data_IF_812202852598
#
_entry.id   IF_812202852598
#
_cell.length_a   1.000
_cell.length_b   1.000
_cell.length_c   1.000
_cell.angle_alpha   90.00
_cell.angle_beta   90.00
_cell.angle_gamma   90.00
#
_symmetry.space_group_name_H-M   'P 1'
#
loop_
_entity.id
_entity.type
_entity.pdbx_description
1 polymer ?
#
# COMPACT_ATOMS: atom_id res chain seq x y z
N UNK A 1 12.78 10.16 12.79
CA UNK A 1 13.60 8.46 12.63
C UNK A 1 13.43 8.29 10.86
N UNK A 2 14.24 7.73 10.99
CA UNK A 2 14.36 6.92 9.11
C UNK A 2 14.03 5.52 9.60
N UNK A 3 13.14 4.44 9.07
CA UNK A 3 13.20 3.10 8.85
C UNK A 3 13.67 2.65 7.75
N UNK A 4 14.82 1.76 7.59
CA UNK A 4 14.96 0.74 6.12
C UNK A 4 15.10 -0.69 6.26
N UNK A 5 14.72 -1.10 5.20
CA UNK A 5 14.81 -2.37 5.25
C UNK A 5 15.53 -2.57 4.01
N UNK A 6 16.72 -3.92 4.25
CA UNK A 6 16.96 -4.25 2.78
C UNK A 6 16.20 -5.68 2.01
N UNK A 7 16.40 -5.54 0.88
CA UNK A 7 15.26 -6.30 -0.07
C UNK A 7 15.94 -7.55 0.23
N UNK A 8 17.21 -7.99 0.50
CA UNK A 8 17.66 -9.59 0.33
C UNK A 8 17.60 -10.29 1.60
N UNK A 9 17.44 -9.54 2.95
CA UNK A 9 17.17 -9.90 4.32
C UNK A 9 15.64 -10.14 4.48
N UNK A 10 14.94 -9.02 3.93
CA UNK A 10 13.42 -9.31 4.29
C UNK A 10 12.67 -10.29 3.30
N UNK A 11 13.22 -10.96 2.50
CA UNK A 11 12.89 -11.95 1.38
C UNK A 11 12.81 -13.36 2.07
N UNK A 12 13.47 -13.36 3.10
CA UNK A 12 12.97 -14.18 4.28
C UNK A 12 12.13 -14.26 5.07
N UNK A 13 11.00 -13.14 5.40
CA UNK A 13 10.17 -12.87 5.33
C UNK A 13 8.97 -13.30 4.53
N UNK A 14 9.44 -13.40 3.56
CA UNK A 14 8.25 -13.89 2.13
C UNK A 14 7.61 -15.49 2.76
N UNK A 15 5.93 -14.99 2.71
CA UNK A 15 5.05 -15.78 3.30
C UNK A 15 4.11 -16.18 2.10
N UNK A 16 4.09 -17.17 1.89
CA UNK A 16 2.47 -18.17 0.84
C UNK A 16 1.19 -17.62 1.25
N UNK A 17 0.50 -16.85 0.80
CA UNK A 17 -0.57 -16.73 0.99
C UNK A 17 -1.88 -17.82 0.29
N UNK A 18 -3.23 -17.60 0.59
CA UNK A 18 -4.15 -18.60 -0.67
C UNK A 18 -4.22 -18.02 -2.20
N UNK A 19 -3.52 -16.74 -2.21
CA UNK A 19 -3.96 -15.90 -3.29
C UNK A 19 -2.51 -15.49 -3.75
N UNK A 20 -1.51 -15.74 -3.39
CA UNK A 20 -0.29 -14.75 -3.87
C UNK A 20 0.91 -15.59 -2.11
N UNK A 21 1.57 -13.95 -2.29
CA UNK A 21 2.02 -13.69 -1.24
C UNK A 21 2.49 -12.09 -0.09
N UNK A 22 3.16 -12.58 0.96
CA UNK A 22 3.10 -11.30 1.57
C UNK A 22 4.50 -11.48 1.97
N UNK A 23 5.24 -10.10 1.85
CA UNK A 23 6.96 -9.79 2.64
C UNK A 23 6.59 -8.64 3.32
N UNK A 24 7.05 -9.01 4.64
CA UNK A 24 6.78 -8.02 5.48
C UNK A 24 8.69 -7.65 5.34
N UNK A 25 8.22 -5.82 5.18
CA UNK A 25 9.67 -5.04 5.52
C UNK A 25 9.84 -4.38 6.50
N UNK A 26 8.89 -3.79 7.00
CA UNK A 26 9.11 -2.94 8.27
C UNK A 26 8.32 -3.40 8.80
N UNK A 27 8.38 -3.29 10.50
CA UNK A 27 7.03 -3.22 11.30
C UNK A 27 6.91 -4.47 11.75
N UNK A 28 5.48 -4.62 12.69
CA UNK A 28 4.84 -5.70 12.96
C UNK A 28 3.54 -5.83 12.57
N UNK A 29 3.09 -6.68 11.53
CA UNK A 29 1.61 -6.86 11.21
C UNK A 29 1.27 -8.37 11.85
N UNK A 30 0.13 -8.56 11.56
CA UNK A 30 -0.75 -9.35 12.16
C UNK A 30 -0.36 -11.01 11.56
N UNK A 31 0.89 -11.00 10.83
CA UNK A 31 1.57 -12.27 9.84
C UNK A 31 3.14 -12.26 10.89
N UNK A 32 3.65 -11.07 11.24
CA UNK A 32 4.50 -11.52 12.04
C UNK A 32 4.79 -10.86 13.55
N UNK A 33 3.58 -10.82 14.21
CA UNK A 33 3.46 -11.21 15.46
C UNK A 33 3.32 -13.07 15.80
N UNK A 34 4.35 -12.88 17.20
CA UNK A 34 4.13 -13.93 17.26
C UNK A 34 3.23 -14.86 18.16
N UNK A 35 2.88 -16.05 18.09
CA UNK A 35 1.77 -16.74 19.05
C UNK A 35 2.09 -16.26 20.62
N UNK A 36 0.80 -15.68 20.67
CA UNK A 36 0.58 -15.14 22.40
C UNK A 36 1.28 -13.87 22.58
N UNK A 37 1.90 -13.11 21.57
CA UNK A 37 2.51 -11.61 21.42
C UNK A 37 1.33 -10.90 21.20
N UNK A 38 0.68 -10.08 22.35
CA UNK A 38 -0.32 -8.95 22.24
C UNK A 38 0.01 -7.65 20.84
N UNK A 39 -0.81 -7.91 20.20
CA UNK A 39 -0.83 -6.47 19.34
C UNK A 39 -0.26 -5.26 19.94
N UNK A 40 0.03 -4.44 19.07
CA UNK A 40 0.23 -2.96 19.54
C UNK A 40 -1.26 -2.09 20.05
N UNK A 41 -1.29 -1.23 20.86
CA UNK A 41 -2.38 -0.99 21.32
C UNK A 41 -2.99 0.03 20.39
N UNK A 42 -4.23 0.38 20.03
CA UNK A 42 -4.95 0.94 18.94
C UNK A 42 -4.48 2.60 19.20
N UNK A 43 -4.34 2.87 18.19
CA UNK A 43 -3.76 5.12 18.19
C UNK A 43 -2.27 4.61 17.91
N UNK A 44 -1.32 3.68 18.44
CA UNK A 44 0.03 3.43 18.81
C UNK A 44 0.61 3.77 17.46
N UNK A 45 1.87 4.80 17.57
CA UNK A 45 2.86 4.58 16.55
C UNK A 45 3.32 3.44 15.60
N UNK A 46 2.82 2.24 14.68
CA UNK A 46 3.74 1.37 14.11
C UNK A 46 3.76 1.43 13.06
N UNK A 47 4.69 2.31 12.40
CA UNK A 47 4.80 2.41 10.88
C UNK A 47 4.87 0.70 10.20
N UNK A 48 4.58 0.28 9.18
CA UNK A 48 4.39 -0.86 8.38
C UNK A 48 4.84 -1.00 6.86
N UNK A 49 5.68 -1.76 6.51
CA UNK A 49 5.61 -1.66 5.09
C UNK A 49 5.55 -3.36 4.65
N UNK A 50 5.35 -3.50 3.91
CA UNK A 50 4.76 -4.72 3.46
C UNK A 50 4.19 -5.02 1.77
N UNK A 51 5.02 -5.89 1.14
CA UNK A 51 4.91 -6.15 -0.22
C UNK A 51 3.66 -7.37 -0.23
N UNK A 52 2.81 -7.13 -0.77
CA UNK A 52 1.99 -7.95 -1.62
C UNK A 52 2.13 -8.69 -3.18
N UNK A 53 1.62 -9.53 -3.44
CA UNK A 53 1.69 -10.37 -4.41
C UNK A 53 0.59 -11.20 -4.70
N UNK A 54 0.37 -10.71 -6.05
CA UNK A 54 -0.40 -11.76 -6.66
C UNK A 54 -0.40 -12.27 -7.86
N UNK A 55 -0.65 -13.64 -8.33
CA UNK A 55 -0.47 -14.18 -9.23
C UNK A 55 -1.67 -13.75 -10.26
N UNK A 56 -1.83 -14.13 -11.51
CA UNK A 56 -2.49 -13.88 -12.46
C UNK A 56 -3.86 -14.31 -11.92
N UNK A 57 -5.27 -13.31 -12.37
CA UNK A 57 -6.39 -13.59 -12.04
C UNK A 57 -6.65 -13.60 -10.72
N UNK A 58 -5.80 -13.60 -9.28
CA UNK A 58 -5.52 -13.21 -8.15
C UNK A 58 -6.74 -12.46 -7.73
N UNK A 59 -7.59 -12.11 -6.78
CA UNK A 59 -8.55 -11.41 -6.23
C UNK A 59 -8.49 -11.21 -4.87
N UNK A 60 -8.36 -9.93 -4.42
CA UNK A 60 -8.11 -9.65 -2.84
C UNK A 60 -9.99 -9.02 -2.63
N UNK A 61 -10.55 -9.85 -2.26
CA UNK A 61 -12.00 -8.90 -2.06
C UNK A 61 -12.58 -7.97 -1.19
N UNK A 62 -13.61 -7.53 -2.09
CA UNK A 62 -13.99 -5.90 -1.14
C UNK A 62 -13.92 -5.64 0.13
N UNK A 63 -13.37 -4.95 0.77
CA UNK A 63 -12.70 -5.08 2.65
C UNK A 63 -12.16 -3.53 2.88
N UNK A 64 -12.32 -3.18 4.34
CA UNK A 64 -11.77 -2.17 4.70
C UNK A 64 -10.58 -2.26 5.72
N UNK A 65 -10.19 -1.30 6.53
CA UNK A 65 -9.33 -1.55 7.37
C UNK A 65 -9.59 -0.36 8.60
N UNK A 66 -8.60 -0.76 9.72
CA UNK A 66 -8.87 0.22 10.76
C UNK A 66 -7.96 1.15 10.53
N UNK A 67 -6.57 0.94 10.31
CA UNK A 67 -5.78 2.14 10.04
C UNK A 67 -6.02 2.72 8.42
N UNK A 68 -5.54 4.05 8.12
CA UNK A 68 -5.02 4.89 6.86
C UNK A 68 -4.24 3.61 6.41
N UNK A 69 -4.10 4.32 5.14
CA UNK A 69 -3.10 3.11 4.36
C UNK A 69 -3.17 3.90 2.77
N UNK A 70 -1.78 3.86 2.39
CA UNK A 70 -0.77 3.53 1.11
C UNK A 70 -0.97 2.18 0.60
N UNK A 71 -0.85 2.29 -0.69
CA UNK A 71 -1.07 1.06 -1.70
C UNK A 71 -0.38 1.85 -2.56
N UNK A 72 1.05 1.31 -2.78
CA UNK A 72 2.20 1.68 -4.43
C UNK A 72 1.71 0.40 -5.11
N UNK A 73 1.98 0.71 -5.96
CA UNK A 73 1.54 -0.69 -7.14
C UNK A 73 3.15 -0.19 -8.17
N UNK A 74 4.12 -1.37 -7.75
CA UNK A 74 5.38 -1.40 -8.26
C UNK A 74 5.73 -3.21 -9.20
N UNK A 75 4.49 -3.36 -9.12
CA UNK A 75 4.98 -4.68 -10.72
C UNK A 75 3.36 -5.10 -11.35
N UNK A 76 3.42 -5.44 -12.16
CA UNK A 76 2.00 -5.90 -13.05
C UNK A 76 1.09 -4.89 -12.70
N UNK A 77 -0.08 -5.09 -13.22
CA UNK A 77 -1.41 -4.77 -13.63
C UNK A 77 -2.60 -4.87 -13.02
N UNK A 78 -3.34 -4.51 -13.01
CA UNK A 78 -4.82 -5.02 -12.64
C UNK A 78 -5.62 -4.14 -12.80
N UNK A 79 -7.11 -4.08 -12.06
CA UNK A 79 -8.04 -3.30 -11.03
C UNK A 79 -8.41 -3.17 -10.02
N UNK A 80 -8.42 -1.64 -9.63
CA UNK A 80 -8.93 -1.58 -8.02
C UNK A 80 -10.21 -0.94 -8.14
N UNK A 81 -11.00 -1.39 -7.48
CA UNK A 81 -12.77 -1.12 -7.67
C UNK A 81 -13.12 -1.37 -9.49
N UNK A 82 -12.98 0.49 -9.76
CA UNK A 82 -13.25 0.29 -11.17
C UNK A 82 -12.13 1.04 -11.92
N UNK A 83 -11.24 1.16 -11.36
CA UNK A 83 -10.02 1.58 -11.77
C UNK A 83 -8.91 0.75 -12.42
N UNK A 84 -8.31 1.39 -13.62
CA UNK A 84 -7.39 0.25 -13.81
C UNK A 84 -6.41 0.56 -13.39
N UNK A 85 -5.38 -0.23 -12.57
CA UNK A 85 -4.00 -0.30 -12.18
C UNK A 85 -3.06 -1.19 -12.25
N UNK A 86 -1.73 -0.14 -11.92
CA UNK A 86 -0.64 -1.14 -12.54
C UNK A 86 0.94 -0.05 -11.94
N UNK A 87 2.14 -0.74 -12.54
CA UNK A 87 3.30 0.32 -11.99
C UNK A 87 3.21 2.01 -12.42
N UNK A 88 3.04 2.49 -11.98
CA UNK A 88 3.55 3.10 -10.67
C UNK A 88 1.78 3.96 -10.49
N UNK A 89 1.21 3.25 -9.65
CA UNK A 89 -0.23 3.84 -9.66
C UNK A 89 -0.05 4.08 -7.30
N UNK A 90 -0.59 5.38 -7.31
CA UNK A 90 -1.20 4.81 -5.74
C UNK A 90 -2.38 4.92 -5.29
N UNK A 91 -3.00 4.16 -4.60
CA UNK A 91 -4.17 4.51 -3.81
C UNK A 91 -4.13 4.51 -2.50
N UNK A 92 -4.34 5.83 -2.38
CA UNK A 92 -4.60 6.12 -0.75
C UNK A 92 -6.80 5.68 -0.10
N UNK A 93 -6.76 5.22 1.07
CA UNK A 93 -7.99 5.14 1.41
C UNK A 93 -7.39 5.64 3.28
N UNK A 94 -8.88 5.73 4.10
CA UNK A 94 -8.77 6.37 5.23
C UNK A 94 -9.29 4.93 5.93
N UNK A 95 -9.03 5.01 7.37
CA UNK A 95 -9.44 3.93 8.13
C UNK A 95 -11.56 3.75 7.90
N UNK A 96 -11.59 2.73 7.70
CA UNK A 96 -13.22 2.32 7.56
C UNK A 96 -14.13 2.94 6.32
N UNK A 97 -12.79 2.51 5.44
CA UNK A 97 -13.11 3.03 4.07
C UNK A 97 -13.43 1.87 3.06
N UNK A 98 -14.61 1.05 2.62
CA UNK A 98 -14.09 0.20 1.82
C UNK A 98 -14.14 0.12 0.69
N UNK A 99 -13.37 -0.40 -0.13
CA UNK A 99 -12.40 -0.84 -1.37
C UNK A 99 -12.58 -1.77 -1.93
N UNK A 100 -12.37 -1.91 -3.48
CA UNK A 100 -11.30 -3.13 -4.01
C UNK A 100 -13.19 -3.22 -4.80
N UNK A 101 -13.10 -4.75 -5.17
CA UNK A 101 -12.03 -5.66 -5.47
C UNK A 101 -11.01 -4.96 -5.95
N UNK A 102 -10.05 -5.55 -5.85
CA UNK A 102 -8.71 -5.59 -6.01
C UNK A 102 -8.42 -7.07 -6.93
N UNK A 103 -8.03 -6.65 -8.28
CA UNK A 103 -7.75 -8.23 -8.97
C UNK A 103 -6.93 -7.99 -10.25
N UNK A 104 -6.17 -8.85 -10.27
CA UNK A 104 -4.74 -9.42 -11.01
C UNK A 104 -4.98 -9.42 -12.00
N UNK A 105 -4.62 -9.04 -13.26
CA UNK A 105 -4.21 -9.37 -14.51
C UNK A 105 -2.91 -9.53 -15.48
N UNK A 106 -2.98 -10.04 -16.37
CA UNK A 106 -1.89 -10.06 -16.81
C UNK A 106 -0.57 -11.33 -16.15
N UNK A 107 -0.11 -11.07 -16.03
CA UNK A 107 1.19 -11.89 -14.84
C UNK A 107 1.18 -11.15 -13.48
N UNK A 108 -0.19 -10.70 -12.96
CA UNK A 108 -0.13 -10.54 -11.64
C UNK A 108 -0.24 -8.87 -11.57
N UNK A 109 0.26 -8.56 -10.14
CA UNK A 109 -0.06 -7.59 -9.72
C UNK A 109 0.30 -7.71 -8.23
N UNK A 110 1.34 -6.42 -7.86
CA UNK A 110 2.56 -6.73 -6.97
C UNK A 110 2.23 -5.02 -6.57
N UNK A 111 2.05 -4.67 -4.72
CA UNK A 111 1.77 -3.61 -4.39
C UNK A 111 2.47 -3.34 -2.74
N UNK A 112 3.42 -2.67 -2.52
CA UNK A 112 3.94 -2.21 -1.06
C UNK A 112 2.17 -1.50 -0.75
N UNK A 113 1.93 -2.07 0.61
CA UNK A 113 1.38 -1.18 1.70
C UNK A 113 1.64 -0.77 2.93
N UNK A 114 1.51 0.42 3.26
CA UNK A 114 2.58 1.39 4.18
C UNK A 114 1.21 1.97 5.09
N UNK A 115 1.13 1.72 5.97
CA UNK A 115 0.28 2.59 7.09
C UNK A 115 1.53 3.04 8.56
N UNK A 116 0.73 3.66 9.48
CA UNK A 116 1.26 4.44 10.16
C UNK A 116 1.02 3.46 11.72
N UNK A 117 -0.17 2.97 11.48
CA UNK A 117 -0.97 2.38 12.83
C UNK A 117 -1.12 1.24 12.76
N UNK A 118 -1.26 0.21 13.83
CA UNK A 118 -1.82 -0.72 13.32
C UNK A 118 -2.82 -1.42 12.91
N UNK A 119 -3.33 -2.15 12.68
CA UNK A 119 -4.37 -2.75 11.54
C UNK A 119 -4.31 -4.86 12.18
N UNK A 120 -5.58 -4.80 12.67
CA UNK A 120 -5.90 -6.32 12.85
C UNK A 120 -5.96 -6.94 11.30
N UNK A 121 -6.42 -6.47 10.30
CA UNK A 121 -5.94 -6.79 9.08
C UNK A 121 -7.38 -6.77 7.83
N UNK A 122 -7.78 -7.20 6.66
CA UNK A 122 -8.92 -6.71 6.34
C UNK A 122 -9.88 -7.55 6.75
N UNK A 123 -11.24 -6.13 7.05
CA UNK A 123 -12.60 -7.01 7.28
C UNK A 123 -13.10 -7.05 5.92
N UNK A 124 -13.45 -8.44 5.90
CA UNK A 124 -14.04 -8.29 4.08
C UNK A 124 -15.49 -8.27 4.26
N UNK A 125 -16.29 -7.76 3.11
CA UNK A 125 -17.37 -7.11 2.96
C UNK A 125 -18.87 -8.08 2.89
N UNK A 126 -18.19 -9.40 2.56
CA UNK A 126 -18.82 -10.34 2.94
C UNK A 126 -19.43 -10.67 4.36
N UNK A 127 -18.66 -10.36 5.34
CA UNK A 127 -19.42 -10.86 6.94
C UNK A 127 -20.49 -9.83 7.22
N UNK A 128 -21.70 -10.21 7.47
CA UNK A 128 -22.48 -9.20 7.79
C UNK A 128 -21.81 -8.40 9.14
N UNK A 129 -20.96 -8.96 10.04
CA UNK A 129 -20.88 -8.46 11.42
C UNK A 129 -19.48 -6.74 10.84
N UNK A 130 -18.82 -7.22 9.83
CA UNK A 130 -17.83 -6.16 9.74
C UNK A 130 -18.71 -5.12 8.65
N UNK A 131 -19.74 -5.36 7.53
CA UNK A 131 -20.48 -4.58 7.42
C UNK A 131 -20.99 -3.51 8.33
N UNK A 132 -21.86 -4.55 9.62
CA UNK A 132 -22.34 -3.64 10.62
C UNK A 132 -21.17 -2.89 11.00
N UNK A 133 -19.95 -2.92 11.76
CA UNK A 133 -18.75 -2.33 12.24
C UNK A 133 -18.48 -1.26 11.45
N UNK A 134 -18.59 -1.36 9.97
CA UNK A 134 -18.52 -0.40 8.97
C UNK A 134 -19.39 0.62 8.87
N UNK A 135 -20.61 0.15 8.88
CA UNK A 135 -21.85 1.15 9.41
C UNK A 135 -21.90 1.82 10.51
N UNK A 136 -21.37 1.45 11.61
CA UNK A 136 -21.26 2.53 12.60
C UNK A 136 -20.12 3.22 12.75
N UNK A 137 -19.32 3.25 11.74
CA UNK A 137 -18.36 3.72 11.89
C UNK A 137 -18.44 4.98 11.00
N UNK A 138 -19.32 5.15 10.62
CA UNK A 138 -19.84 6.38 9.61
C UNK A 138 -20.14 7.24 10.42
N UNK A 139 -19.69 8.75 10.19
CA UNK A 139 -19.98 10.34 10.66
C UNK A 139 -18.50 9.57 12.17
N UNK A 140 -17.84 8.79 12.08
CA UNK A 140 -16.71 8.94 12.73
C UNK A 140 -15.17 9.31 12.46
N UNK A 141 -15.22 9.13 10.85
CA UNK A 141 -14.31 9.05 10.44
C UNK A 141 -14.57 9.87 9.05
N UNK A 142 -13.41 10.32 8.51
CA UNK A 142 -13.62 10.67 6.75
C UNK A 142 -14.17 10.22 5.77
N UNK A 143 -13.27 8.93 5.74
CA UNK A 143 -13.80 7.53 4.42
C UNK A 143 -13.19 8.05 3.13
N UNK A 144 -12.57 8.93 2.79
CA UNK A 144 -11.66 9.02 1.32
C UNK A 144 -10.84 8.53 1.49
N UNK A 145 -10.74 8.16 -0.20
CA UNK A 145 -10.78 7.44 -1.16
C UNK A 145 -9.82 7.77 -2.08
N UNK A 146 -8.47 8.21 -2.25
CA UNK A 146 -8.09 8.50 -3.54
C UNK A 146 -7.33 6.95 -4.81
N UNK A 147 -7.42 7.37 -6.36
CA UNK A 147 -6.53 6.22 -6.73
C UNK A 147 -5.88 7.40 -8.02
N UNK A 148 -4.66 7.06 -8.21
CA UNK A 148 -3.85 7.38 -9.77
C UNK A 148 -3.93 6.63 -10.64
N UNK A 149 -4.13 7.25 -11.74
CA UNK A 149 -3.54 6.50 -12.88
C UNK A 149 -2.23 5.57 -13.02
N UNK A 150 -2.04 4.59 -13.13
CA UNK A 150 -0.87 3.96 -13.38
C UNK A 150 0.15 4.34 -14.43
N UNK A 151 1.28 4.35 -13.93
CA UNK A 151 2.61 5.60 -14.86
C UNK A 151 3.50 4.37 -15.16
N UNK A 152 3.70 4.09 -16.21
CA UNK A 152 4.70 3.03 -16.41
C UNK A 152 5.97 3.71 -15.92
N UNK A 153 6.66 2.67 -15.42
CA UNK A 153 8.38 2.78 -15.33
C UNK A 153 9.16 3.49 -16.23
N UNK A 154 9.95 3.77 -15.71
CA UNK A 154 10.96 4.44 -17.23
C UNK A 154 11.79 3.44 -17.98
N UNK A 155 12.06 3.37 -18.98
CA UNK A 155 13.57 2.51 -19.06
C UNK A 155 15.00 3.11 -18.74
N UNK A 156 15.25 1.90 -18.28
CA UNK A 156 17.24 2.23 -17.96
C UNK A 156 17.55 3.23 -18.76
N UNK A 157 17.62 3.53 -20.06
CA UNK A 157 18.18 4.13 -21.02
C UNK A 157 17.29 5.75 -20.40
N UNK A 158 16.26 6.11 -20.37
CA UNK A 158 15.55 7.24 -19.66
C UNK A 158 15.62 7.57 -18.77
N UNK A 159 16.10 6.93 -17.90
CA UNK A 159 16.54 6.97 -16.37
C UNK A 159 18.10 7.93 -16.33
N UNK A 160 18.64 7.06 -17.54
CA UNK A 160 20.09 7.58 -17.82
C UNK A 160 20.13 8.63 -18.56
N UNK A 161 19.14 9.21 -19.55
CA UNK A 161 19.24 10.24 -19.84
C UNK A 161 18.57 11.82 -18.76
N UNK A 162 18.44 11.54 -18.09
CA UNK A 162 17.72 12.36 -16.90
C UNK A 162 18.74 13.33 -16.61
N UNK A 163 18.55 14.44 -16.89
CA UNK A 163 19.95 15.80 -16.57
C UNK A 163 19.36 15.93 -15.61
N UNK A 164 18.38 16.44 -14.35
CA UNK A 164 18.09 17.43 -13.34
C UNK A 164 17.03 16.29 -12.81
N UNK A 165 17.23 16.41 -10.99
CA UNK A 165 15.88 16.11 -10.43
C UNK A 165 14.88 16.97 -10.81
N UNK A 166 13.66 15.97 -10.98
CA UNK A 166 12.10 16.44 -11.59
C UNK A 166 11.22 15.87 -10.34
N UNK A 167 9.86 16.41 -9.74
CA UNK A 167 9.15 16.30 -8.81
C UNK A 167 7.84 16.68 -9.49
N UNK A 168 6.99 15.50 -8.88
CA UNK A 168 5.61 15.89 -9.36
C UNK A 168 4.52 15.82 -8.64
N UNK A 169 3.72 16.06 -8.22
CA UNK A 169 2.81 15.90 -7.08
C UNK A 169 1.52 14.66 -7.76
N UNK A 170 1.77 13.28 -6.87
CA UNK A 170 0.50 12.45 -7.86
C UNK A 170 -0.40 12.59 -7.29
N UNK A 171 -0.71 12.66 -5.58
CA UNK A 171 -1.87 12.80 -4.97
C UNK A 171 -1.61 13.61 -4.07
N UNK A 172 -3.04 14.25 -4.16
CA UNK A 172 -3.13 15.25 -2.94
C UNK A 172 -4.29 15.11 -2.09
N UNK A 173 -4.46 14.81 -0.89
CA UNK A 173 -5.89 15.11 0.08
C UNK A 173 -5.59 15.97 0.95
N UNK A 174 -7.00 16.31 2.01
CA UNK A 174 -6.71 16.59 2.90
C UNK A 174 -5.89 16.85 4.00
N UNK A 175 -5.56 17.65 4.98
CA UNK A 175 -4.90 18.04 6.15
C UNK A 175 -3.30 17.48 5.98
N UNK A 176 -3.14 17.79 4.61
CA UNK A 176 -1.23 17.91 4.09
C UNK A 176 -1.07 16.23 3.70
N UNK A 177 -1.55 15.43 3.29
CA UNK A 177 -1.48 14.00 3.12
C UNK A 177 -1.06 14.06 1.60
N UNK A 178 -0.21 13.87 1.13
CA UNK A 178 0.47 14.12 -0.27
C UNK A 178 1.42 12.66 -0.76
N UNK A 179 1.47 12.92 -2.15
CA UNK A 179 2.03 11.56 -2.19
C UNK A 179 2.96 12.25 -3.35
N UNK A 180 4.28 12.28 -3.38
CA UNK A 180 5.44 12.60 -4.61
C UNK A 180 6.24 11.86 -5.50
N UNK A 181 6.55 11.72 -6.64
CA UNK A 181 7.31 11.37 -7.44
C UNK A 181 8.53 12.09 -8.12
N UNK A 182 9.90 11.25 -7.90
CA UNK A 182 10.60 12.42 -7.90
C UNK A 182 11.63 11.12 -8.86
N UNK A 183 12.11 11.94 -9.81
CA UNK A 183 12.90 11.30 -11.08
C UNK A 183 14.22 11.91 -10.71
N UNK A 184 15.85 11.25 -10.38
CA UNK A 184 16.88 11.62 -9.91
C UNK A 184 17.62 11.26 -10.90
N UNK A 185 18.41 11.97 -11.41
CA UNK A 185 19.75 11.68 -12.54
C UNK A 185 20.56 10.47 -11.25
N UNK A 186 20.85 10.04 -12.12
CA UNK A 186 22.39 9.17 -11.49
C UNK A 186 23.43 9.89 -10.31
N UNK A 187 23.67 9.51 -9.24
CA UNK A 187 24.06 9.86 -8.29
C UNK A 187 23.88 11.08 -7.75
N UNK A 188 22.18 11.79 -8.01
CA UNK A 188 21.93 13.03 -7.74
C UNK A 188 21.30 12.90 -6.15
N UNK A 189 21.41 13.51 -5.60
CA UNK A 189 20.83 13.67 -3.98
C UNK A 189 19.66 14.42 -3.86
N UNK A 190 18.61 13.94 -3.28
CA UNK A 190 17.19 15.09 -2.76
C UNK A 190 17.08 14.85 -1.32
N UNK A 191 16.70 16.25 -0.77
CA UNK A 191 16.99 16.59 0.25
C UNK A 191 15.54 17.25 0.96
N UNK A 192 14.52 16.22 1.57
CA UNK A 192 13.35 17.16 1.76
C UNK A 192 13.44 17.76 3.17
N UNK A 193 12.60 18.61 3.22
CA UNK A 193 12.56 18.98 4.23
C UNK A 193 11.83 18.61 5.53
N UNK A 194 12.29 17.93 6.63
CA UNK A 194 11.28 17.55 7.54
C UNK A 194 10.03 18.31 8.68
#
# INVERSE_FOLDING_TARGET
MILTADAEIVRQNRRQTPNGWNTAFIGANRYTLKSGEAPPAEGTLNPVAFLVEKGPGGVTRPHFHRADQYQVVVGGCGKLGLHDTGSIAVHYTDAFSAYGPIVAAGDGIAWFTLRAGWDPGAKYMENPDNRAELRASRGLHTHWEAVTDPVPPLAAGDLASTASVASELVLEGEHGLATWRYRLPAGATCRYAA
#
